data_IF_228874610145
#
_entry.id   IF_228874610145
#
_cell.length_a   1.000
_cell.length_b   1.000
_cell.length_c   1.000
_cell.angle_alpha   90.00
_cell.angle_beta   90.00
_cell.angle_gamma   90.00
#
_symmetry.space_group_name_H-M   'P 1'
#
loop_
_entity.id
_entity.type
_entity.pdbx_description
1 polymer ?
#
# COMPACT_ATOMS: atom_id res chain seq x y z
N UNK A 1 -25.92 21.97 -10.28
CA UNK A 1 -25.03 21.61 -11.20
C UNK A 1 -25.32 20.10 -10.98
N UNK A 2 -25.73 19.86 -12.05
CA UNK A 2 -26.32 18.01 -12.30
C UNK A 2 -24.72 17.47 -12.20
N UNK A 3 -24.68 16.09 -11.50
CA UNK A 3 -23.07 15.70 -11.87
C UNK A 3 -23.51 14.58 -12.92
N UNK A 4 -22.90 14.86 -14.05
CA UNK A 4 -22.72 13.53 -15.44
C UNK A 4 -22.55 12.33 -15.03
N UNK A 5 -23.72 11.57 -15.01
CA UNK A 5 -23.99 10.28 -15.45
C UNK A 5 -22.68 9.18 -14.55
N UNK A 6 -23.28 8.96 -13.49
CA UNK A 6 -22.90 7.71 -12.69
C UNK A 6 -23.49 6.29 -13.34
N UNK A 7 -23.18 5.84 -14.55
CA UNK A 7 -23.49 4.43 -14.68
C UNK A 7 -23.72 3.53 -13.51
N UNK A 8 -24.97 2.82 -13.91
CA UNK A 8 -24.81 1.74 -12.39
C UNK A 8 -23.58 0.88 -12.05
N UNK A 9 -22.89 0.67 -13.21
CA UNK A 9 -21.59 0.22 -12.71
C UNK A 9 -20.57 0.85 -11.66
N UNK A 10 -20.63 2.39 -12.20
CA UNK A 10 -19.69 3.65 -11.22
C UNK A 10 -20.66 3.60 -9.79
N UNK A 11 -21.83 3.79 -9.82
CA UNK A 11 -23.07 3.70 -8.46
C UNK A 11 -22.51 2.41 -7.60
N UNK A 12 -22.50 1.24 -8.28
CA UNK A 12 -21.79 -0.07 -7.62
C UNK A 12 -20.84 -0.07 -7.42
N UNK A 13 -19.38 0.65 -8.02
CA UNK A 13 -18.41 0.54 -7.16
C UNK A 13 -18.12 1.72 -5.71
N UNK A 14 -18.84 2.79 -6.20
CA UNK A 14 -18.90 3.76 -5.26
C UNK A 14 -19.46 3.35 -3.80
N UNK A 15 -20.43 2.74 -3.91
CA UNK A 15 -21.09 2.34 -2.68
C UNK A 15 -20.46 1.05 -2.07
N UNK A 16 -19.48 0.54 -3.00
CA UNK A 16 -18.71 -0.36 -2.21
C UNK A 16 -17.73 0.13 -0.77
N UNK A 17 -17.05 1.43 -2.10
CA UNK A 17 -16.04 1.90 -1.62
C UNK A 17 -16.54 2.43 -0.07
N UNK A 18 -17.72 2.93 -0.34
CA UNK A 18 -18.21 3.69 1.13
C UNK A 18 -18.82 3.04 1.80
N UNK A 19 -19.40 1.59 1.72
CA UNK A 19 -19.17 0.53 2.89
C UNK A 19 -18.11 -0.13 3.56
N UNK A 20 -16.93 -0.41 2.62
CA UNK A 20 -15.76 -0.61 3.44
C UNK A 20 -15.47 1.01 4.04
N UNK A 21 -15.79 1.99 3.63
CA UNK A 21 -14.80 3.18 4.37
C UNK A 21 -15.57 2.69 5.95
N UNK A 22 -17.13 2.60 5.45
CA UNK A 22 -17.71 2.88 7.21
C UNK A 22 -17.24 1.69 8.07
N UNK A 23 -17.42 0.87 6.94
CA UNK A 23 -16.59 -0.63 8.11
C UNK A 23 -15.65 -0.79 9.11
N UNK A 24 -14.74 0.39 7.99
CA UNK A 24 -13.24 0.39 8.74
C UNK A 24 -13.00 1.51 9.52
N UNK A 25 -14.39 2.21 9.41
CA UNK A 25 -14.24 3.41 10.45
C UNK A 25 -13.26 4.20 9.37
N UNK A 26 -13.31 4.30 8.27
CA UNK A 26 -12.29 5.42 7.77
C UNK A 26 -10.49 5.54 7.96
N UNK A 27 -10.26 4.11 8.71
CA UNK A 27 -9.15 3.73 8.90
C UNK A 27 -8.55 2.18 7.68
N UNK A 28 -7.34 2.80 7.42
CA UNK A 28 -6.72 1.41 6.83
C UNK A 28 -5.90 1.23 7.78
N UNK A 29 -6.27 -0.30 8.51
CA UNK A 29 -5.44 -0.70 9.59
C UNK A 29 -4.58 -1.90 8.83
N UNK A 30 -3.16 -1.91 8.72
CA UNK A 30 -2.32 -2.69 8.37
C UNK A 30 -1.55 -3.70 9.29
N UNK A 31 -1.51 -5.19 9.73
CA UNK A 31 -1.84 -5.34 10.68
C UNK A 31 -0.37 -5.99 10.63
N UNK A 32 0.80 -6.15 10.47
CA UNK A 32 2.59 -6.55 10.42
C UNK A 32 2.79 -7.12 11.60
N UNK A 33 1.86 -7.52 12.59
CA UNK A 33 2.39 -7.96 13.65
C UNK A 33 2.62 -9.64 13.77
N UNK A 34 0.97 -9.71 12.96
CA UNK A 34 1.04 -11.96 13.58
C UNK A 34 2.12 -12.41 12.27
N UNK A 35 2.62 -11.38 11.38
CA UNK A 35 3.02 -12.43 9.69
C UNK A 35 3.78 -11.38 9.51
N UNK A 36 5.17 -12.13 9.93
CA UNK A 36 6.59 -11.62 9.31
C UNK A 36 6.72 -11.46 7.74
N UNK A 37 7.80 -10.49 7.20
CA UNK A 37 7.56 -10.07 6.08
C UNK A 37 9.23 -10.22 5.98
N UNK A 38 9.12 -10.33 4.99
CA UNK A 38 11.08 -10.87 4.37
C UNK A 38 10.82 -9.34 4.22
N UNK A 39 12.01 -8.68 3.99
CA UNK A 39 12.22 -7.38 2.99
C UNK A 39 13.86 -7.82 2.49
N UNK A 40 14.18 -7.29 0.77
CA UNK A 40 15.26 -7.40 0.27
C UNK A 40 15.41 -6.42 -0.10
N UNK A 41 16.54 -6.35 0.05
CA UNK A 41 17.22 -5.30 -0.91
C UNK A 41 17.27 -5.11 -2.10
N UNK A 42 16.09 -4.02 -2.64
CA UNK A 42 16.47 -3.61 -4.31
C UNK A 42 17.64 -3.19 -4.83
N UNK A 43 17.37 -1.87 -4.32
CA UNK A 43 19.30 -1.50 -4.22
C UNK A 43 19.90 -0.90 -3.41
N UNK A 44 20.88 -0.28 -3.25
CA UNK A 44 21.89 0.71 -1.93
C UNK A 44 21.19 0.99 -1.27
N UNK A 45 19.84 1.91 -1.23
CA UNK A 45 18.78 2.64 -0.57
C UNK A 45 17.53 2.23 -0.35
N UNK A 46 16.94 0.90 -1.04
CA UNK A 46 15.81 0.85 -1.42
C UNK A 46 15.61 -0.59 -0.75
N UNK A 47 14.71 -1.42 0.52
CA UNK A 47 14.51 -1.96 0.98
C UNK A 47 12.90 -2.72 0.63
N UNK A 48 12.39 -3.63 0.00
CA UNK A 48 10.71 -4.30 -0.32
C UNK A 48 10.72 -4.99 0.25
N UNK A 49 9.35 -5.29 0.82
CA UNK A 49 8.60 -6.53 1.61
C UNK A 49 7.37 -6.90 0.85
N UNK A 50 7.24 -7.91 0.29
CA UNK A 50 5.85 -8.37 -0.63
C UNK A 50 4.86 -8.82 0.14
N UNK A 51 3.76 -8.91 0.52
CA UNK A 51 2.90 -9.61 1.04
C UNK A 51 1.40 -9.30 0.76
N UNK A 52 0.33 -10.61 0.45
CA UNK A 52 -0.71 -11.17 0.05
C UNK A 52 -1.32 -9.28 -0.77
N UNK A 53 -0.89 -8.81 -1.80
CA UNK A 53 -0.70 -7.75 -2.56
C UNK A 53 -0.34 -6.63 -2.37
N UNK A 54 0.35 -6.51 -0.82
CA UNK A 54 0.81 -5.28 -0.58
C UNK A 54 2.41 -5.10 -0.55
N UNK A 55 2.72 -4.23 -0.89
CA UNK A 55 4.07 -4.10 -1.29
C UNK A 55 4.73 -2.73 -0.27
N UNK A 56 5.65 -3.10 0.67
CA UNK A 56 5.93 -2.31 1.66
C UNK A 56 7.39 -1.81 0.89
N UNK A 57 7.66 -0.20 0.81
CA UNK A 57 9.28 -0.11 0.35
C UNK A 57 9.29 0.62 1.64
N UNK A 58 10.72 0.58 2.15
CA UNK A 58 11.48 0.95 3.43
C UNK A 58 12.70 1.87 2.26
N UNK A 59 12.75 3.32 2.32
CA UNK A 59 13.83 4.16 1.64
C UNK A 59 14.90 4.68 2.78
N UNK A 60 15.86 4.55 2.76
CA UNK A 60 17.04 5.16 3.46
C UNK A 60 17.72 6.06 2.62
N UNK A 61 18.69 7.02 3.37
CA UNK A 61 19.08 8.76 3.00
C UNK A 61 20.45 8.07 2.27
N UNK A 62 21.04 6.97 2.88
CA UNK A 62 22.31 6.58 2.62
C UNK A 62 22.41 5.27 2.06
N UNK A 63 23.51 4.66 1.36
CA UNK A 63 23.60 3.03 0.98
C UNK A 63 23.74 2.24 2.06
N UNK A 64 22.87 1.34 2.23
CA UNK A 64 22.56 0.76 3.57
C UNK A 64 22.61 -0.79 2.56
N UNK A 65 23.44 -1.66 3.33
CA UNK A 65 23.35 -3.09 3.45
C UNK A 65 22.65 -3.86 3.74
N UNK A 66 22.27 -5.22 3.66
CA UNK A 66 21.59 -6.17 4.63
C UNK A 66 22.04 -6.42 5.70
N UNK A 67 23.62 -5.92 5.77
CA UNK A 67 24.87 -6.16 6.85
C UNK A 67 24.39 -5.14 7.94
N UNK A 68 24.25 -4.02 7.28
CA UNK A 68 23.99 -2.83 8.29
C UNK A 68 23.22 -3.15 10.03
N UNK A 69 23.89 -2.07 10.90
CA UNK A 69 23.39 -2.64 12.02
C UNK A 69 21.89 -1.35 12.15
N UNK A 70 21.44 -2.12 13.33
CA UNK A 70 19.90 -1.91 13.40
C UNK A 70 19.79 0.15 13.63
N UNK A 71 21.18 0.61 14.46
CA UNK A 71 21.47 2.17 14.01
C UNK A 71 21.45 2.42 13.12
N UNK A 72 22.44 2.07 12.23
CA UNK A 72 22.46 2.89 10.99
C UNK A 72 20.92 2.69 10.38
N UNK A 73 20.54 2.00 10.07
CA UNK A 73 18.69 1.68 9.69
C UNK A 73 17.90 2.60 10.27
N UNK A 74 17.83 3.19 11.67
CA UNK A 74 17.40 3.90 11.94
C UNK A 74 17.74 5.21 11.97
N UNK A 75 19.10 5.34 11.95
CA UNK A 75 19.39 7.03 11.74
C UNK A 75 19.68 7.90 9.81
N UNK A 76 19.28 6.20 9.70
CA UNK A 76 18.99 6.65 7.95
C UNK A 76 17.62 6.69 7.28
N UNK A 77 16.74 6.40 8.63
CA UNK A 77 15.12 6.03 7.91
C UNK A 77 14.68 7.53 7.04
N UNK A 78 14.16 7.24 5.80
CA UNK A 78 13.93 8.29 4.85
C UNK A 78 12.41 8.24 4.82
N UNK A 79 11.67 7.31 4.19
CA UNK A 79 10.42 7.08 3.94
C UNK A 79 9.60 5.49 4.33
N UNK A 80 8.35 5.42 4.02
CA UNK A 80 7.95 3.98 3.63
C UNK A 80 6.94 4.50 2.91
N UNK A 81 6.95 3.84 1.84
CA UNK A 81 5.72 3.57 0.97
C UNK A 81 5.06 2.41 1.18
N UNK A 82 3.77 2.50 0.93
CA UNK A 82 2.85 1.41 0.72
C UNK A 82 2.64 1.37 -0.89
N UNK A 83 2.73 0.37 -1.54
CA UNK A 83 2.22 -0.16 -2.76
C UNK A 83 1.37 -1.02 -2.95
N UNK A 84 0.36 -0.90 -3.84
CA UNK A 84 -0.56 -1.53 -4.10
C UNK A 84 -1.90 -1.76 -2.95
N UNK A 85 -1.98 -1.03 -2.39
CA UNK A 85 -2.59 -1.20 -0.99
C UNK A 85 -4.32 -1.64 -1.65
N UNK A 86 -4.76 -2.90 -1.07
CA UNK A 86 -5.85 -3.60 -1.70
C UNK A 86 -7.23 -2.27 -2.05
N UNK A 87 -7.56 -1.55 -2.86
CA UNK A 87 -8.79 -0.84 -3.05
C UNK A 87 -9.94 -1.45 -3.12
N UNK A 88 -11.10 -1.39 -2.33
CA UNK A 88 -11.94 -2.22 -2.64
C UNK A 88 -12.61 -1.77 -3.55
N UNK A 89 -13.85 -2.98 -4.02
CA UNK A 89 -14.13 -2.02 -5.60
C UNK A 89 -13.69 -2.26 -6.24
N UNK A 90 -12.36 -1.75 -6.51
CA UNK A 90 -11.24 -2.30 -8.24
C UNK A 90 -11.28 -3.72 -8.45
N UNK A 91 -11.88 -4.95 -8.00
CA UNK A 91 -11.12 -6.19 -8.22
C UNK A 91 -11.85 -6.33 -9.88
N UNK A 92 -12.73 -5.72 -10.29
CA UNK A 92 -13.46 -5.75 -10.99
C UNK A 92 -13.83 -4.42 -12.25
N UNK A 93 -12.97 -3.69 -11.71
CA UNK A 93 -12.87 -2.48 -12.99
C UNK A 93 -11.73 -2.93 -13.89
N UNK A 94 -12.33 -2.71 -15.08
CA UNK A 94 -12.28 -3.13 -16.43
C UNK A 94 -10.04 -2.53 -16.55
N UNK A 95 -9.52 -3.28 -16.91
CA UNK A 95 -7.96 -3.13 -17.14
C UNK A 95 -7.63 -1.70 -17.99
N UNK A 96 -9.00 -1.68 -18.83
CA UNK A 96 -8.62 -0.47 -19.93
C UNK A 96 -9.12 0.71 -19.30
N UNK A 97 -9.52 0.77 -17.88
CA UNK A 97 -10.01 1.36 -16.57
C UNK A 97 -9.16 2.04 -15.97
N UNK A 98 -7.73 1.48 -15.98
CA UNK A 98 -6.49 1.61 -15.15
C UNK A 98 -5.55 2.55 -15.96
#
# INVERSE_FOLDING_TARGET
MADEHDTPEVASIKSRIESWLDTNKNKLEIDLTNESIPFEQHSGSLFTGNKNQVAITLGFNEGLTKDSSLEQFRSNFNFIALDRLPVPGLDGVPSQWQ
#
